data_IF_301135755933
#
_entry.id   IF_301135755933
#
_cell.length_a   1.000
_cell.length_b   1.000
_cell.length_c   1.000
_cell.angle_alpha   90.00
_cell.angle_beta   90.00
_cell.angle_gamma   90.00
#
_symmetry.space_group_name_H-M   'P 1'
#
loop_
_entity.id
_entity.type
_entity.pdbx_description
1 polymer ?
#
# COMPACT_ATOMS: atom_id res chain seq x y z
N UNK A 1 9.92 8.41 19.55
CA UNK A 1 9.47 7.94 18.76
C UNK A 1 8.21 8.28 17.79
N UNK A 2 7.85 8.53 17.06
CA UNK A 2 6.41 8.54 16.39
C UNK A 2 6.03 6.96 16.06
N UNK A 3 4.19 7.08 16.04
CA UNK A 3 4.12 5.54 16.31
C UNK A 3 3.72 5.54 14.55
N UNK A 4 3.69 4.42 13.97
CA UNK A 4 3.42 4.20 12.93
C UNK A 4 1.65 3.66 12.71
N UNK A 5 1.51 3.68 11.39
CA UNK A 5 0.27 3.83 10.95
C UNK A 5 -0.89 2.26 11.13
N UNK A 6 0.34 1.41 11.40
CA UNK A 6 -0.46 -0.02 12.09
C UNK A 6 -0.56 -0.07 13.67
N UNK A 7 0.40 0.52 14.43
CA UNK A 7 0.37 0.75 15.53
C UNK A 7 -0.93 1.71 15.87
N UNK A 8 -0.75 2.58 14.80
CA UNK A 8 -2.03 3.67 15.00
C UNK A 8 -3.75 3.40 14.98
N UNK A 9 -3.66 2.48 13.97
CA UNK A 9 -5.09 1.90 13.62
C UNK A 9 -5.43 0.52 14.77
N UNK A 10 -4.16 -0.76 15.24
CA UNK A 10 -4.20 -1.14 15.94
C UNK A 10 -4.99 -0.35 17.31
N UNK A 11 -4.30 0.85 17.86
CA UNK A 11 -4.79 1.73 18.80
C UNK A 11 -6.04 2.21 18.75
N UNK A 12 -6.56 2.79 17.66
CA UNK A 12 -7.37 2.91 17.44
C UNK A 12 -8.73 1.56 17.62
N UNK A 13 -9.01 0.82 16.94
CA UNK A 13 -9.62 -0.69 16.72
C UNK A 13 -9.96 -0.94 18.72
N UNK A 14 -8.76 -0.76 19.24
CA UNK A 14 -8.75 -1.30 20.58
C UNK A 14 -9.61 -0.12 21.61
N UNK A 15 -9.34 1.38 21.09
CA UNK A 15 -10.21 2.06 21.84
C UNK A 15 -11.65 1.64 21.53
N UNK A 16 -11.74 1.65 20.48
CA UNK A 16 -13.46 1.25 19.83
C UNK A 16 -14.03 0.18 20.32
N UNK A 17 -13.28 -1.20 20.52
CA UNK A 17 -13.65 -2.33 20.92
C UNK A 17 -13.96 -2.18 22.91
N UNK A 18 -13.16 -0.91 23.40
CA UNK A 18 -13.50 -0.86 24.83
C UNK A 18 -14.58 -0.18 25.06
N UNK A 19 -15.26 0.97 23.82
CA UNK A 19 -16.54 1.56 24.29
C UNK A 19 -17.64 0.32 23.74
N UNK A 20 -17.55 -0.31 22.92
CA UNK A 20 -18.31 -1.45 22.49
C UNK A 20 -18.58 -2.47 23.55
N UNK A 21 -17.51 -2.63 24.40
CA UNK A 21 -18.28 -3.37 25.59
C UNK A 21 -18.41 -2.32 26.85
N UNK A 22 -18.90 -0.89 27.02
CA UNK A 22 -19.07 -0.49 27.74
C UNK A 22 -20.52 -0.48 27.98
N UNK A 23 -21.02 -0.95 29.56
CA UNK A 23 -22.18 -1.03 29.67
C UNK A 23 -23.41 -0.20 29.70
N UNK A 24 -22.45 1.56 30.08
CA UNK A 24 -23.29 2.91 30.15
C UNK A 24 -23.19 2.95 28.06
N UNK A 25 -23.04 2.68 27.37
CA UNK A 25 -22.81 2.87 25.83
C UNK A 25 -24.51 2.64 25.71
N UNK A 26 -24.86 3.53 25.21
CA UNK A 26 -26.23 3.54 24.31
C UNK A 26 -26.17 2.87 23.10
N UNK A 27 -27.04 1.72 22.56
CA UNK A 27 -27.51 1.02 21.94
C UNK A 27 -26.97 1.39 20.63
N UNK A 28 -27.60 2.64 20.40
CA UNK A 28 -27.26 3.42 18.64
C UNK A 28 -25.95 3.75 19.00
N UNK A 29 -25.00 4.04 19.64
CA UNK A 29 -24.16 4.65 19.83
C UNK A 29 -22.89 3.30 19.79
N UNK A 30 -23.51 2.41 20.01
CA UNK A 30 -23.17 0.77 20.05
C UNK A 30 -22.55 0.25 18.77
N UNK A 31 -23.78 0.38 17.79
CA UNK A 31 -23.87 0.47 16.18
C UNK A 31 -22.96 0.85 15.49
N UNK A 32 -22.88 2.34 16.39
CA UNK A 32 -22.03 3.59 15.19
C UNK A 32 -20.28 3.09 15.58
N UNK A 33 -20.02 2.99 17.04
CA UNK A 33 -18.89 1.98 17.57
C UNK A 33 -18.35 0.82 16.67
N UNK A 34 -19.25 -0.29 16.24
CA UNK A 34 -19.12 -1.74 15.30
C UNK A 34 -18.80 -1.16 14.08
N UNK A 35 -19.50 0.02 13.67
CA UNK A 35 -19.25 -0.10 12.26
C UNK A 35 -18.20 0.92 12.07
N UNK A 36 -17.46 1.52 12.86
CA UNK A 36 -16.38 2.42 12.59
C UNK A 36 -15.35 1.63 12.95
N UNK A 37 -15.59 0.57 13.78
CA UNK A 37 -14.15 -0.55 13.99
C UNK A 37 -14.12 -1.23 13.06
N UNK A 38 -15.29 -2.41 12.55
CA UNK A 38 -15.29 -2.52 11.20
C UNK A 38 -14.91 -2.04 10.33
N UNK A 39 -14.91 -0.80 9.59
CA UNK A 39 -14.12 0.16 8.72
C UNK A 39 -12.50 0.66 8.91
N UNK A 40 -11.97 0.46 10.52
CA UNK A 40 -10.90 0.44 10.74
C UNK A 40 -9.89 -0.44 10.23
N UNK A 41 -10.68 -1.90 10.69
CA UNK A 41 -10.42 -3.14 10.72
C UNK A 41 -10.11 -3.33 8.69
N UNK A 42 -10.98 -3.05 8.39
CA UNK A 42 -11.04 -3.21 6.93
C UNK A 42 -9.77 -2.46 5.94
N UNK A 43 -9.68 -1.12 6.93
CA UNK A 43 -8.68 -0.27 6.53
C UNK A 43 -6.74 -0.59 6.79
N UNK A 44 -7.14 -0.92 8.07
CA UNK A 44 -5.46 -2.00 8.42
C UNK A 44 -5.62 -3.00 7.41
N UNK A 45 -6.41 -4.27 7.09
CA UNK A 45 -5.98 -5.23 6.48
C UNK A 45 -5.62 -4.44 4.93
N UNK A 46 -6.33 -3.59 4.20
CA UNK A 46 -6.25 -2.75 2.93
C UNK A 46 -4.44 -2.47 3.13
N UNK A 47 -4.12 -1.29 4.10
CA UNK A 47 -2.87 -1.42 4.64
C UNK A 47 -2.00 -1.96 4.69
N UNK A 48 -1.98 -3.19 5.41
CA UNK A 48 -1.08 -4.31 5.93
C UNK A 48 -0.85 -5.32 4.29
N UNK A 49 -1.77 -5.13 3.37
CA UNK A 49 -1.40 -6.03 1.22
C UNK A 49 -1.20 -5.06 0.86
N UNK A 50 -1.04 -3.51 1.41
CA UNK A 50 -0.91 -2.62 -0.27
C UNK A 50 0.67 -1.95 0.08
N UNK A 51 1.16 -1.61 1.04
CA UNK A 51 2.36 -1.08 1.45
C UNK A 51 2.90 -2.02 1.37
N UNK A 52 3.20 -3.29 1.24
CA UNK A 52 4.38 -4.06 1.29
C UNK A 52 4.71 -4.64 -0.44
N UNK A 53 3.05 -4.53 -1.21
CA UNK A 53 3.11 -4.43 -2.47
C UNK A 53 3.68 -3.41 -2.94
N UNK A 54 3.53 -2.23 -2.41
CA UNK A 54 4.05 -1.04 -3.51
C UNK A 54 5.79 -0.43 -3.25
N UNK A 55 6.07 -1.19 -2.03
CA UNK A 55 7.21 -0.88 -1.61
C UNK A 55 8.30 -1.73 -2.85
N UNK A 56 7.86 -3.31 -2.38
CA UNK A 56 8.54 -4.32 -3.38
C UNK A 56 8.41 -3.85 -5.29
N UNK A 57 7.09 -3.51 -5.62
CA UNK A 57 6.88 -3.03 -6.72
C UNK A 57 8.21 -1.56 -7.53
N UNK A 58 7.94 -0.81 -6.37
CA UNK A 58 8.98 0.92 -6.45
C UNK A 58 10.69 0.31 -6.39
N UNK A 59 11.07 -0.78 -5.62
CA UNK A 59 12.26 -1.58 -5.57
C UNK A 59 12.57 -2.09 -6.76
N UNK A 60 11.70 -3.22 -7.39
CA UNK A 60 12.06 -3.60 -8.72
C UNK A 60 12.05 -2.74 -9.48
N UNK A 61 10.97 -1.56 -9.51
CA UNK A 61 10.88 -0.86 -11.09
C UNK A 61 12.24 0.06 -10.96
N UNK A 62 12.74 0.66 -9.99
CA UNK A 62 14.13 1.28 -9.73
C UNK A 62 15.32 0.68 -10.02
N UNK A 63 15.10 -0.91 -10.04
CA UNK A 63 16.48 -1.73 -10.36
C UNK A 63 16.22 -1.88 -11.84
N UNK A 64 15.04 -1.97 -12.36
CA UNK A 64 14.75 -1.67 -13.74
C UNK A 64 15.27 -0.84 -14.77
N UNK A 65 14.81 0.41 -14.24
CA UNK A 65 15.27 1.84 -14.36
C UNK A 65 16.87 2.50 -14.43
N UNK A 66 17.41 1.80 -13.31
CA UNK A 66 18.74 2.10 -12.95
C UNK A 66 18.75 3.34 -12.45
N UNK A 67 17.69 3.27 -11.28
CA UNK A 67 17.47 4.45 -10.27
C UNK A 67 18.04 3.98 -8.94
N UNK A 68 17.83 5.55 -8.16
CA UNK A 68 18.01 4.98 -6.74
C UNK A 68 16.65 4.71 -5.92
N UNK A 69 16.24 3.77 -5.04
CA UNK A 69 15.45 3.51 -4.29
C UNK A 69 15.16 4.54 -3.06
N UNK A 70 14.26 5.67 -2.77
CA UNK A 70 15.18 6.47 -1.13
C UNK A 70 14.22 5.38 -0.23
N UNK A 71 14.62 5.36 0.56
CA UNK A 71 14.24 5.12 2.07
C UNK A 71 12.22 5.37 2.00
N UNK A 72 11.82 4.13 2.73
CA UNK A 72 10.13 4.02 2.35
C UNK A 72 9.73 5.45 3.16
N UNK A 73 8.89 6.14 2.48
CA UNK A 73 7.90 7.01 2.85
C UNK A 73 6.50 6.60 3.53
N UNK A 74 5.87 7.87 3.84
CA UNK A 74 4.08 7.68 3.82
C UNK A 74 3.73 7.01 2.72
N UNK A 75 2.41 6.53 2.83
CA UNK A 75 1.54 5.86 2.05
C UNK A 75 1.48 7.46 0.41
N UNK A 76 1.25 8.13 0.31
CA UNK A 76 0.97 8.87 -0.18
C UNK A 76 2.38 9.19 -1.29
N UNK A 77 4.02 9.29 -0.58
CA UNK A 77 4.76 9.17 -0.97
C UNK A 77 5.34 7.93 -2.13
N UNK A 78 4.99 6.86 -1.35
CA UNK A 78 5.06 5.69 -1.46
C UNK A 78 4.25 5.38 -3.10
N UNK A 79 3.00 6.04 -2.75
CA UNK A 79 1.94 5.81 -4.01
C UNK A 79 2.46 7.04 -5.32
N UNK A 80 3.20 7.97 -5.17
CA UNK A 80 3.06 9.12 -5.79
C UNK A 80 4.59 8.75 -6.53
N UNK A 81 5.53 7.94 -5.42
CA UNK A 81 6.96 6.98 -6.10
C UNK A 81 6.73 5.90 -7.22
N UNK A 82 5.68 5.08 -6.75
CA UNK A 82 5.00 3.92 -7.75
C UNK A 82 4.53 4.82 -9.43
N UNK A 83 3.66 5.94 -9.18
CA UNK A 83 3.28 6.27 -10.06
C UNK A 83 4.26 7.23 -10.96
N UNK A 84 5.14 7.91 -10.43
CA UNK A 84 6.56 8.34 -11.08
C UNK A 84 7.41 7.02 -12.02
N UNK A 85 7.69 5.92 -11.62
CA UNK A 85 8.17 4.85 -11.77
C UNK A 85 8.04 4.26 -12.82
N UNK A 86 6.27 4.54 -12.59
CA UNK A 86 5.66 3.73 -13.98
C UNK A 86 6.00 4.46 -15.26
N UNK A 87 5.82 6.00 -15.12
CA UNK A 87 5.66 6.72 -15.98
C UNK A 87 7.05 6.75 -16.76
N UNK A 88 7.90 6.61 -15.84
CA UNK A 88 9.16 6.40 -16.30
C UNK A 88 9.69 5.31 -17.41
N UNK A 89 8.89 3.96 -16.48
CA UNK A 89 9.18 2.34 -17.11
C UNK A 89 8.36 2.84 -18.94
N UNK A 90 7.42 3.68 -18.12
CA UNK A 90 6.81 3.41 -19.57
C UNK A 90 6.90 4.07 -20.78
N UNK A 91 7.66 5.41 -20.91
CA UNK A 91 8.49 5.97 -21.79
C UNK A 91 10.30 5.15 -22.19
N UNK A 92 10.68 4.28 -21.39
CA UNK A 92 11.63 3.67 -21.51
C UNK A 92 11.31 2.29 -22.07
N UNK A 93 10.11 1.88 -21.98
CA UNK A 93 9.94 0.46 -22.90
C UNK A 93 9.91 0.95 -24.42
N UNK A 94 9.22 2.16 -24.58
CA UNK A 94 9.08 2.80 -26.09
C UNK A 94 10.41 3.27 -26.64
N UNK A 95 11.37 3.53 -25.90
CA UNK A 95 12.88 4.16 -26.78
C UNK A 95 13.70 2.83 -26.31
N UNK A 96 13.42 1.45 -26.28
CA UNK A 96 14.59 0.43 -25.82
C UNK A 96 13.83 -0.34 -27.37
N UNK A 97 14.70 -0.87 -27.69
CA UNK A 97 15.36 -1.77 -28.52
C UNK A 97 14.54 -3.58 -28.58
N UNK A 98 14.19 -4.64 -29.23
CA UNK A 98 13.70 -5.62 -28.89
C UNK A 98 15.06 -6.10 -28.42
N UNK A 99 15.10 -6.89 -27.13
CA UNK A 99 16.25 -7.21 -26.78
C UNK A 99 16.09 -7.92 -25.22
N UNK A 100 17.17 -8.18 -24.51
CA UNK A 100 16.79 -8.60 -22.88
C UNK A 100 16.36 -7.57 -21.76
N UNK A 101 17.07 -6.18 -22.27
CA UNK A 101 16.16 -5.52 -21.20
C UNK A 101 15.00 -5.25 -21.23
N UNK A 102 14.47 -5.04 -22.39
CA UNK A 102 12.68 -4.74 -22.90
C UNK A 102 11.99 -6.24 -22.48
N UNK A 103 12.79 -7.56 -23.08
CA UNK A 103 12.19 -8.87 -22.23
C UNK A 103 12.16 -8.78 -20.40
N UNK A 104 13.35 -8.41 -20.04
CA UNK A 104 13.05 -8.48 -17.80
C UNK A 104 12.29 -7.21 -17.95
N UNK A 105 11.63 -6.29 -18.57
CA UNK A 105 10.47 -5.08 -18.30
C UNK A 105 8.99 -5.99 -18.57
N UNK A 106 9.21 -6.38 -19.24
CA UNK A 106 7.83 -7.04 -19.88
C UNK A 106 7.88 -8.48 -18.57
N UNK A 107 8.69 -8.98 -18.29
CA UNK A 107 8.51 -10.18 -17.57
C UNK A 107 7.78 -9.56 -15.89
N UNK A 108 8.24 -8.33 -16.06
CA UNK A 108 8.13 -8.29 -14.24
C UNK A 108 6.51 -7.69 -14.74
N UNK A 109 5.99 -6.60 -15.94
CA UNK A 109 5.02 -6.44 -16.01
C UNK A 109 3.66 -7.50 -15.86
N UNK A 110 3.94 -8.32 -16.44
CA UNK A 110 3.61 -9.37 -16.56
C UNK A 110 3.25 -9.97 -15.21
N UNK A 111 4.17 -10.61 -14.67
CA UNK A 111 4.35 -10.73 -12.97
C UNK A 111 3.39 -9.96 -12.26
N UNK A 112 3.80 -8.65 -12.14
CA UNK A 112 3.24 -7.80 -11.49
C UNK A 112 0.82 -7.64 -11.69
N UNK A 113 0.91 -7.66 -12.61
CA UNK A 113 -0.81 -8.14 -13.11
C UNK A 113 -1.16 -9.49 -12.34
N UNK A 114 -0.12 -10.56 -12.93
CA UNK A 114 -0.25 -11.30 -12.16
C UNK A 114 -0.80 -11.48 -10.49
N UNK A 115 0.01 -10.59 -9.36
CA UNK A 115 -0.31 -10.48 -8.13
C UNK A 115 -0.73 -9.17 -7.75
N UNK A 116 -1.07 -8.60 -8.86
CA UNK A 116 -2.50 -7.38 -8.57
C UNK A 116 -2.69 -6.63 -9.60
N UNK A 117 -4.03 -7.19 -10.14
CA UNK A 117 -4.42 -6.93 -11.21
C UNK A 117 -5.30 -5.40 -11.25
N UNK A 118 -5.89 -4.80 -10.27
CA UNK A 118 -6.21 -3.48 -9.53
C UNK A 118 -5.20 -2.27 -10.54
#
# INVERSE_FOLDING_TARGET
MRPTIDEQLTGAARLLRLVEHDPETPLSVGELVRNARRLVDRVGESWSRTMPFLRDDNARLAVLLGADEPEPGDLAETIARNEKLRGELTSRIHELPAGPARAQIGAHLRNRVATNPT
#
